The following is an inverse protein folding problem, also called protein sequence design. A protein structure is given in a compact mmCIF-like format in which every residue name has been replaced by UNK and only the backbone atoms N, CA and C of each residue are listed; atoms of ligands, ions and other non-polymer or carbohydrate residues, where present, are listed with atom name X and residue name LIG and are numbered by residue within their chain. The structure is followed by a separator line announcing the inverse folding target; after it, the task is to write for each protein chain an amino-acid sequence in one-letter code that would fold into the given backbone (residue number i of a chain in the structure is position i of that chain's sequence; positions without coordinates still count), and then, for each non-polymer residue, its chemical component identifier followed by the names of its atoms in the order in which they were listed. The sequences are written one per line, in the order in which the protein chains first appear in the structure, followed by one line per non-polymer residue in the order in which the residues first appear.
data_IF_777236793070
#
_entry.id   IF_777236793070
#
_cell.length_a   1.000
_cell.length_b   1.000
_cell.length_c   1.000
_cell.angle_alpha   90.00
_cell.angle_beta   90.00
_cell.angle_gamma   90.00
#
_symmetry.space_group_name_H-M   'P 1'
#
loop_
_entity.id
_entity.type
_entity.pdbx_description
1 polymer ?
#
# COMPACT_ATOMS: atom_id res chain seq x y z
N UNK A 1 22.02 27.90 -9.78
CA UNK A 1 21.11 26.06 -10.09
C UNK A 1 20.00 25.68 -8.90
N UNK A 2 18.68 25.67 -8.46
CA UNK A 2 17.69 25.27 -7.59
C UNK A 2 17.74 24.02 -8.18
N UNK A 3 18.24 22.75 -7.25
CA UNK A 3 17.68 21.41 -7.21
C UNK A 3 16.45 22.00 -7.18
N UNK A 4 15.83 20.48 -8.30
CA UNK A 4 14.12 20.46 -7.96
C UNK A 4 13.70 20.06 -6.46
N UNK A 5 13.13 19.87 -5.94
CA UNK A 5 12.93 20.00 -4.67
C UNK A 5 11.82 18.63 -4.53
N UNK A 6 12.57 17.53 -4.37
CA UNK A 6 11.79 16.38 -4.28
C UNK A 6 10.64 16.31 -3.69
N UNK A 7 9.65 16.16 -4.42
CA UNK A 7 8.13 16.65 -4.46
C UNK A 7 7.85 14.79 -3.44
N UNK A 8 7.37 14.74 -2.31
CA UNK A 8 7.20 13.47 -1.80
C UNK A 8 6.40 13.02 -2.31
N UNK A 9 6.04 11.72 -2.50
CA UNK A 9 4.93 11.01 -2.59
C UNK A 9 4.21 10.16 -1.89
N UNK A 10 3.63 11.33 -0.74
CA UNK A 10 3.54 10.11 0.50
C UNK A 10 2.07 10.56 0.39
N UNK A 11 0.69 9.36 1.07
CA UNK A 11 -0.79 9.69 1.78
C UNK A 11 -0.78 8.88 2.58
N UNK A 12 -2.12 9.77 3.88
CA UNK A 12 -2.48 8.35 4.27
C UNK A 12 -4.41 8.57 4.05
N UNK A 13 -4.64 7.85 4.36
CA UNK A 13 -5.74 7.29 4.17
C UNK A 13 -6.68 6.52 5.38
N UNK A 14 -7.55 6.77 5.75
CA UNK A 14 -8.90 6.50 6.91
C UNK A 14 -9.68 6.00 6.47
N UNK A 15 -10.41 4.70 6.03
CA UNK A 15 -11.50 4.28 5.75
C UNK A 15 -12.58 3.69 6.58
N UNK A 16 -13.70 4.18 7.04
CA UNK A 16 -14.35 3.40 8.38
C UNK A 16 -15.35 3.24 7.64
N UNK A 17 -16.17 1.66 7.17
CA UNK A 17 -17.77 1.48 7.11
C UNK A 17 -17.83 0.97 7.98
N UNK A 18 -18.87 0.41 8.09
CA UNK A 18 -20.07 -0.48 8.90
C UNK A 18 -19.41 -1.78 9.26
N UNK A 19 -18.58 -2.23 8.28
CA UNK A 19 -17.83 -3.68 8.17
C UNK A 19 -16.39 -3.87 8.26
N UNK A 20 -15.88 -2.95 8.30
CA UNK A 20 -14.33 -2.47 7.78
C UNK A 20 -13.97 -1.28 8.76
N UNK A 21 -12.53 -1.18 9.26
CA UNK A 21 -12.10 -0.44 9.54
C UNK A 21 -10.70 0.05 9.20
N UNK A 22 -10.37 0.78 8.29
CA UNK A 22 -9.15 0.91 7.62
C UNK A 22 -8.19 2.38 7.61
N UNK A 23 -6.74 1.70 8.37
CA UNK A 23 -5.86 3.18 8.43
C UNK A 23 -4.79 2.16 7.42
N UNK A 24 -4.63 3.06 6.34
CA UNK A 24 -3.05 2.84 5.45
C UNK A 24 -2.59 4.53 5.48
N UNK A 25 -0.77 4.19 5.41
CA UNK A 25 -0.24 5.04 5.23
C UNK A 25 1.06 4.64 4.05
N UNK A 26 1.06 5.41 2.92
CA UNK A 26 1.89 4.74 1.84
C UNK A 26 2.77 6.12 1.53
N UNK A 27 4.39 5.96 1.60
CA UNK A 27 5.30 6.47 0.45
C UNK A 27 5.99 5.48 -0.50
N UNK A 28 5.76 6.72 -2.48
CA UNK A 28 5.89 5.67 -2.85
C UNK A 28 7.25 5.85 -3.56
N UNK A 29 8.05 6.92 -2.71
CA UNK A 29 9.73 7.25 -2.90
C UNK A 29 10.57 6.14 -2.10
N UNK A 30 9.83 5.42 -0.92
CA UNK A 30 10.20 5.15 0.18
C UNK A 30 10.82 5.69 1.48
N UNK A 31 11.60 5.07 2.51
CA UNK A 31 12.06 6.00 3.78
C UNK A 31 10.91 6.54 4.52
N UNK A 32 11.08 7.18 5.03
CA UNK A 32 10.45 7.13 6.84
C UNK A 32 8.57 7.01 5.93
N UNK A 33 7.42 6.63 6.87
CA UNK A 33 6.26 6.83 6.20
C UNK A 33 5.50 8.07 7.19
N UNK A 34 4.81 8.77 6.88
CA UNK A 34 4.13 10.01 7.16
C UNK A 34 3.41 9.53 8.71
N UNK A 35 3.41 9.94 9.79
CA UNK A 35 3.08 10.00 10.79
C UNK A 35 1.64 9.66 10.74
N UNK A 36 1.10 8.55 10.91
CA UNK A 36 -0.18 8.19 11.33
C UNK A 36 -0.68 8.75 12.82
N UNK A 37 -2.03 9.42 12.74
CA UNK A 37 -2.22 9.76 14.40
C UNK A 37 -2.82 8.44 15.17
N UNK A 38 -1.89 7.85 15.77
CA UNK A 38 -1.83 6.47 16.21
C UNK A 38 -2.88 6.75 17.77
N UNK A 39 -3.83 6.73 17.74
CA UNK A 39 -4.63 6.10 18.54
C UNK A 39 -3.78 5.35 19.17
N UNK A 40 -3.43 5.44 20.43
CA UNK A 40 -2.75 4.15 21.31
C UNK A 40 -3.86 3.40 21.47
N UNK A 41 -4.06 1.82 20.71
CA UNK A 41 -4.65 1.16 21.34
C UNK A 41 -3.97 -0.43 20.95
N UNK A 42 -3.05 -0.73 22.36
CA UNK A 42 -2.11 -1.80 22.05
C UNK A 42 -3.15 -3.15 21.96
N UNK A 43 -3.20 -3.59 21.01
CA UNK A 43 -3.39 -5.18 20.96
C UNK A 43 -2.15 -5.90 20.47
N UNK A 44 -1.05 -6.13 21.30
CA UNK A 44 0.28 -6.86 20.85
C UNK A 44 -0.06 -8.42 20.31
N UNK A 45 -1.02 -8.49 19.45
CA UNK A 45 -1.21 -10.55 19.30
C UNK A 45 -1.75 -10.69 17.86
N UNK A 46 -1.14 -11.90 16.97
CA UNK A 46 -1.51 -12.39 16.08
C UNK A 46 -0.52 -12.32 14.70
N UNK A 47 0.66 -12.43 15.00
CA UNK A 47 1.43 -13.28 13.38
C UNK A 47 2.14 -12.23 12.29
N UNK A 48 3.06 -11.84 12.92
CA UNK A 48 4.29 -11.01 12.43
C UNK A 48 4.62 -11.80 10.89
N UNK A 49 3.42 -11.82 10.28
CA UNK A 49 4.10 -12.74 8.98
C UNK A 49 4.72 -11.72 7.76
N UNK A 50 4.34 -10.05 8.12
CA UNK A 50 4.36 -9.49 6.84
C UNK A 50 4.89 -7.67 7.20
N UNK A 51 5.69 -8.21 8.05
CA UNK A 51 6.76 -6.96 8.98
C UNK A 51 8.14 -6.83 8.34
N UNK A 52 8.04 -5.70 7.35
CA UNK A 52 10.15 -5.32 7.26
C UNK A 52 10.38 -3.86 7.74
N UNK A 53 11.18 -3.95 8.43
CA UNK A 53 11.53 -2.82 7.91
C UNK A 53 12.94 -2.79 7.86
N UNK A 54 13.70 -1.80 6.99
CA UNK A 54 14.89 -1.93 6.19
C UNK A 54 15.54 -0.17 6.09
N UNK A 55 17.21 0.25 6.20
CA UNK A 55 17.07 1.07 6.13
C UNK A 55 16.58 2.09 5.21
N UNK A 56 15.99 1.85 3.64
CA UNK A 56 15.61 2.45 2.75
C UNK A 56 14.21 2.52 2.81
N UNK A 57 13.04 1.23 3.64
CA UNK A 57 11.77 1.08 3.36
C UNK A 57 11.27 0.64 4.77
N UNK A 58 9.91 0.73 4.54
CA UNK A 58 9.85 0.57 6.18
C UNK A 58 7.93 -0.38 5.42
N UNK A 59 7.49 -1.36 5.63
CA UNK A 59 6.32 -2.43 5.67
C UNK A 59 5.85 -3.43 7.03
N UNK A 60 4.74 -2.43 7.00
CA UNK A 60 3.38 -3.27 8.45
C UNK A 60 2.13 -3.64 7.40
N UNK A 61 1.92 -4.71 7.26
CA UNK A 61 0.61 -4.99 7.20
C UNK A 61 0.16 -5.86 8.07
N UNK A 62 -1.27 -5.67 7.82
CA UNK A 62 -2.38 -6.26 9.16
C UNK A 62 -3.33 -6.17 8.36
N UNK A 63 -4.13 -6.85 7.77
CA UNK A 63 -5.37 -6.99 7.51
C UNK A 63 -6.30 -8.29 8.01
N UNK A 64 -5.45 -9.14 8.55
CA UNK A 64 -5.88 -10.66 9.36
C UNK A 64 -6.27 -11.78 8.31
N UNK A 65 -5.62 -11.44 7.36
CA UNK A 65 -6.11 -12.50 6.23
C UNK A 65 -4.54 -12.53 5.79
N UNK A 66 -3.47 -14.00 6.85
CA UNK A 66 -2.05 -13.87 6.03
C UNK A 66 -1.58 -14.27 4.56
N UNK A 67 -2.36 -14.78 4.16
CA UNK A 67 -2.27 -14.93 2.33
C UNK A 67 -1.91 -12.95 1.54
N UNK A 68 -2.70 -12.39 1.72
CA UNK A 68 -3.00 -10.65 1.69
C UNK A 68 -1.98 -9.99 2.07
N UNK A 69 -2.08 -10.84 3.37
CA UNK A 69 -0.67 -9.85 4.06
C UNK A 69 0.41 -9.95 3.53
N UNK A 70 0.96 -11.38 3.12
CA UNK A 70 2.03 -11.55 2.35
C UNK A 70 1.77 -11.08 0.99
N UNK A 71 0.76 -11.13 0.02
CA UNK A 71 0.95 -10.68 -1.36
C UNK A 71 1.34 -8.71 -0.79
N UNK A 72 0.12 -8.19 -0.37
CA UNK A 72 0.87 -6.72 -0.15
C UNK A 72 2.06 -6.31 0.56
N UNK A 73 2.50 -7.28 1.48
CA UNK A 73 4.26 -7.15 1.69
C UNK A 73 5.28 -7.36 0.31
N UNK A 74 5.13 -8.13 -0.54
CA UNK A 74 5.72 -8.43 -1.68
C UNK A 74 6.06 -7.48 -3.20
N UNK A 75 4.05 -6.81 -2.90
CA UNK A 75 4.04 -5.73 -3.37
C UNK A 75 4.81 -4.58 -3.28
N UNK A 76 4.57 -4.20 -1.66
CA UNK A 76 5.68 -3.14 -1.45
C UNK A 76 6.88 -2.99 -1.68
N UNK A 77 7.64 -4.38 -1.30
CA UNK A 77 9.07 -4.84 -1.19
C UNK A 77 9.15 -4.81 -3.00
N UNK A 78 9.02 -5.02 -3.94
CA UNK A 78 9.23 -4.96 -5.38
C UNK A 78 9.15 -3.45 -6.09
N UNK A 79 7.91 -2.98 -5.26
CA UNK A 79 7.89 -1.31 -5.55
C UNK A 79 8.44 -0.33 -4.78
N UNK A 80 9.61 -1.17 -3.68
CA UNK A 80 10.49 -0.33 -3.17
C UNK A 80 9.51 0.85 -2.31
N UNK A 81 8.11 0.91 -1.93
CA UNK A 81 7.34 1.34 -1.19
C UNK A 81 7.42 1.21 0.17
N UNK A 82 7.46 2.16 0.90
CA UNK A 82 7.26 2.48 2.28
C UNK A 82 5.59 1.86 2.70
N UNK A 83 4.37 1.15 3.45
CA UNK A 83 3.38 0.67 3.30
C UNK A 83 3.26 0.41 4.93
N UNK A 84 2.52 1.00 5.27
CA UNK A 84 1.08 0.92 6.73
C UNK A 84 -0.05 0.57 6.26
N UNK A 85 -0.39 -0.80 6.29
CA UNK A 85 -1.87 -1.07 6.30
C UNK A 85 -2.14 -1.94 7.87
N UNK A 86 -2.98 -1.30 8.38
CA UNK A 86 -4.44 -2.16 9.02
C UNK A 86 -5.80 -1.75 9.40
N UNK A 87 -6.31 -3.07 8.97
CA UNK A 87 -6.98 -3.53 8.79
C UNK A 87 -8.33 -4.09 10.23
N UNK A 88 -8.92 -4.03 10.17
CA UNK A 88 -10.07 -4.53 11.00
C UNK A 88 -11.26 -4.73 10.32
N UNK A 89 -11.80 -5.74 10.52
CA UNK A 89 -12.94 -6.51 9.11
C UNK A 89 -13.53 -7.60 10.29
N UNK A 90 -14.87 -7.91 9.72
CA UNK A 90 -15.65 -8.64 10.07
C UNK A 90 -15.16 -10.07 9.47
N UNK A 91 -14.16 -10.71 9.58
CA UNK A 91 -13.46 -11.98 9.09
C UNK A 91 -14.34 -13.49 9.37
N UNK A 92 -15.30 -13.04 10.47
CA UNK A 92 -16.66 -14.08 11.02
C UNK A 92 -17.44 -14.44 9.44
N UNK A 93 -17.75 -13.85 8.65
CA UNK A 93 -18.58 -13.52 7.75
C UNK A 93 -18.10 -14.18 6.04
N UNK A 94 -16.93 -13.53 5.96
CA UNK A 94 -16.28 -13.89 4.85
C UNK A 94 -15.16 -12.90 4.66
N UNK A 95 -13.85 -13.47 4.02
CA UNK A 95 -12.95 -12.43 3.64
C UNK A 95 -12.70 -11.46 2.47
N UNK A 96 -13.51 -11.79 1.64
CA UNK A 96 -13.93 -11.03 0.88
C UNK A 96 -14.24 -9.21 1.09
N UNK A 97 -15.19 -9.31 1.92
CA UNK A 97 -15.26 -7.29 2.24
C UNK A 97 -14.02 -6.95 2.42
N UNK A 98 -13.47 -7.43 3.31
CA UNK A 98 -12.28 -7.28 4.09
C UNK A 98 -11.22 -7.06 3.31
N UNK A 99 -10.52 -8.26 2.12
CA UNK A 99 -10.08 -7.91 1.29
C UNK A 99 -10.51 -7.24 -0.28
N UNK A 100 -11.55 -6.54 -0.52
CA UNK A 100 -12.11 -5.67 -0.91
C UNK A 100 -12.10 -4.18 -1.02
N UNK A 101 -12.07 -3.92 0.42
CA UNK A 101 -12.02 -2.56 0.94
C UNK A 101 -10.69 -2.26 1.00
N UNK A 102 -9.96 -3.10 1.75
CA UNK A 102 -8.18 -2.94 1.37
C UNK A 102 -7.72 -2.40 0.51
N UNK A 103 -8.16 -3.47 -0.60
CA UNK A 103 -7.91 -2.64 -2.17
C UNK A 103 -8.36 -1.51 -2.51
N UNK A 104 -9.74 -1.65 -2.52
CA UNK A 104 -9.92 0.01 -2.55
C UNK A 104 -9.11 1.23 -1.84
N UNK A 105 -9.06 0.92 -0.87
CA UNK A 105 -8.74 2.34 0.34
C UNK A 105 -6.65 2.58 0.17
N UNK A 106 -5.83 1.37 -0.80
CA UNK A 106 -4.77 1.19 -1.21
C UNK A 106 -4.59 1.82 -2.41
N UNK A 107 -5.53 1.65 -3.27
CA UNK A 107 -5.59 2.72 -4.90
C UNK A 107 -6.20 3.91 -4.26
N UNK A 108 -7.04 4.37 -3.68
CA UNK A 108 -7.34 5.91 -2.94
C UNK A 108 -6.11 6.35 -2.85
N UNK A 109 -5.17 5.72 -1.84
CA UNK A 109 -3.97 6.47 -1.04
C UNK A 109 -3.03 6.27 -1.73
N UNK A 110 -2.72 5.41 -3.19
CA UNK A 110 -2.07 5.41 -4.38
C UNK A 110 -2.24 6.62 -5.03
N UNK A 111 -3.83 7.28 -5.54
CA UNK A 111 -3.84 7.93 -6.37
C UNK A 111 -3.96 9.45 -5.78
N UNK A 112 -3.85 9.32 -4.42
CA UNK A 112 -3.51 10.58 -3.62
C UNK A 112 -2.38 10.95 -2.82
N UNK A 113 -1.35 10.25 -3.25
CA UNK A 113 0.21 10.07 -3.26
C UNK A 113 0.67 10.34 -4.56
N UNK A 114 0.29 9.99 -5.72
CA UNK A 114 0.55 10.51 -6.89
C UNK A 114 -0.04 12.05 -7.20
N UNK A 115 -0.85 12.19 -7.25
CA UNK A 115 -1.70 14.18 -6.97
C UNK A 115 -1.51 14.33 -8.78
N UNK A 116 -0.48 14.38 -9.38
CA UNK A 116 -0.34 14.64 -10.41
C UNK A 116 0.91 13.62 -11.66
N UNK A 117 0.28 13.38 -12.50
CA UNK A 117 0.88 12.43 -13.42
C UNK A 117 2.02 12.80 -15.02
N UNK A 118 1.63 13.81 -14.62
CA UNK A 118 2.61 14.62 -15.43
C UNK A 118 4.09 14.37 -15.30
N UNK A 119 4.76 14.42 -16.20
CA UNK A 119 6.15 14.24 -15.65
C UNK A 119 6.63 12.36 -14.81
N UNK A 120 5.36 11.43 -15.08
CA UNK A 120 5.93 10.20 -15.23
C UNK A 120 5.60 9.14 -16.18
N UNK A 121 6.55 8.32 -16.43
CA UNK A 121 6.21 7.11 -17.38
C UNK A 121 5.13 6.64 -17.59
N UNK A 122 4.59 6.77 -19.15
CA UNK A 122 3.22 6.45 -19.42
C UNK A 122 2.21 4.95 -19.55
N UNK A 123 3.58 4.50 -20.03
CA UNK A 123 3.47 2.91 -19.74
C UNK A 123 4.29 2.03 -18.86
N UNK A 124 3.77 1.38 -18.49
CA UNK A 124 4.89 0.27 -17.05
C UNK A 124 4.32 -0.99 -17.64
N UNK A 125 5.62 -1.83 -17.64
CA UNK A 125 5.26 -3.43 -17.79
C UNK A 125 6.35 -4.20 -16.90
N UNK A 126 6.10 -5.53 -16.35
CA UNK A 126 6.44 -5.60 -15.37
C UNK A 126 5.96 -7.76 -16.13
N UNK A 127 7.54 -8.25 -15.89
CA UNK A 127 7.32 -9.89 -15.79
C UNK A 127 8.24 -10.22 -14.29
N UNK A 128 6.93 -11.03 -13.76
CA UNK A 128 7.26 -11.81 -12.78
C UNK A 128 7.55 -13.17 -12.36
N UNK A 129 8.13 -13.99 -12.55
CA UNK A 129 8.55 -15.47 -13.04
C UNK A 129 8.17 -15.24 -11.14
N UNK A 130 7.59 -16.95 -11.11
CA UNK A 130 8.27 -17.44 -9.44
C UNK A 130 7.45 -18.97 -9.53
N UNK A 131 9.01 -19.97 -9.79
CA UNK A 131 8.59 -21.36 -10.79
C UNK A 131 8.80 -21.67 -11.46
N UNK A 132 7.43 -22.25 -11.84
CA UNK A 132 6.92 -22.60 -13.43
C UNK A 132 6.60 -21.59 -13.99
N UNK A 133 5.88 -20.59 -13.04
CA UNK A 133 4.42 -19.69 -13.50
C UNK A 133 5.65 -18.44 -13.85
N UNK A 134 4.95 -17.69 -14.96
CA UNK A 134 5.20 -16.36 -15.35
C UNK A 134 4.18 -15.57 -15.31
N UNK A 135 3.84 -14.58 -14.48
CA UNK A 135 3.04 -13.31 -14.34
C UNK A 135 3.61 -12.13 -15.07
N UNK A 136 2.65 -11.15 -16.13
CA UNK A 136 3.08 -10.37 -16.95
C UNK A 136 1.30 -9.37 -16.32
N UNK A 137 2.47 -8.11 -15.70
CA UNK A 137 1.44 -7.11 -15.70
C UNK A 137 1.89 -5.61 -16.86
N UNK A 138 0.80 -5.33 -17.20
CA UNK A 138 1.09 -4.11 -17.91
C UNK A 138 0.02 -2.74 -17.42
N UNK A 139 0.66 -1.90 -17.24
CA UNK A 139 0.06 -0.33 -16.87
C UNK A 139 -0.31 0.42 -17.44
N UNK A 140 -1.53 0.89 -17.66
CA UNK A 140 -0.98 3.14 -18.58
C UNK A 140 -1.57 3.58 -17.69
N UNK A 141 -1.16 4.90 -17.55
CA UNK A 141 -1.71 6.03 -17.62
C UNK A 141 -2.59 6.84 -17.99
N UNK A 142 -4.03 6.81 -17.42
CA UNK A 142 -5.11 7.74 -18.04
C UNK A 142 -3.92 9.37 -17.73
N UNK A 143 -4.61 10.20 -18.96
CA UNK A 143 -4.19 11.43 -18.78
C UNK A 143 -5.48 12.17 -18.16
N UNK A 144 -4.59 12.77 -17.28
CA UNK A 144 -5.35 14.16 -16.40
C UNK A 144 -5.98 15.03 -17.51
N UNK A 145 -7.30 15.25 -17.27
CA UNK A 145 -8.01 15.73 -17.97
C UNK A 145 -7.73 17.30 -16.81
N UNK A 146 -7.20 18.29 -17.41
CA UNK A 146 -5.95 19.49 -16.54
C UNK A 146 -7.68 20.78 -16.12
#
# INVERSE_FOLDING_TARGET
MSTPEKRIRSATLCRNTNETKIQLAINLDGGALPELETSSNGTSDASSHATQTSKSQSISVHTGIGFLDHMLHALAKHSGWSLYIHTIGDLHIDDHHTSEDTCIALGQAFKSALKSTTGLARFGYAYAPLDEALSRAVIWGRRGRS
#
